data_IF_463567262699
#
_entry.id   IF_463567262699
#
_cell.length_a   1.000
_cell.length_b   1.000
_cell.length_c   1.000
_cell.angle_alpha   90.00
_cell.angle_beta   90.00
_cell.angle_gamma   90.00
#
_symmetry.space_group_name_H-M   'P 1'
#
loop_
_entity.id
_entity.type
_entity.pdbx_description
1 polymer ?
#
# COMPACT_ATOMS: atom_id res chain seq x y z
N UNK A 1 39.92 16.27 -58.68
CA UNK A 1 39.96 16.09 -56.95
C UNK A 1 39.46 16.77 -55.81
N UNK A 2 38.63 16.33 -55.34
CA UNK A 2 38.50 14.90 -54.15
C UNK A 2 37.30 15.27 -53.62
N UNK A 3 36.57 15.20 -53.31
CA UNK A 3 35.09 15.54 -52.19
C UNK A 3 35.77 15.44 -50.99
N UNK A 4 35.15 16.40 -49.94
CA UNK A 4 34.99 16.24 -48.43
C UNK A 4 33.54 16.99 -48.16
N UNK A 5 32.80 15.73 -48.01
CA UNK A 5 31.01 16.55 -47.25
C UNK A 5 31.53 15.64 -45.70
N UNK A 6 31.52 17.19 -45.03
CA UNK A 6 31.66 16.05 -43.23
C UNK A 6 29.93 16.37 -43.04
N UNK A 7 29.48 14.97 -42.60
CA UNK A 7 28.24 14.61 -42.28
C UNK A 7 28.04 14.95 -40.86
N UNK A 8 27.81 15.36 -40.23
CA UNK A 8 27.73 15.45 -38.64
C UNK A 8 26.51 14.84 -38.40
N UNK A 9 26.77 13.75 -37.46
CA UNK A 9 25.80 12.55 -37.13
C UNK A 9 25.19 13.20 -35.75
N UNK A 10 23.67 13.75 -35.61
CA UNK A 10 23.05 13.94 -34.30
C UNK A 10 22.78 12.76 -33.88
N UNK A 11 23.15 12.00 -33.01
CA UNK A 11 22.92 11.58 -32.28
C UNK A 11 21.67 11.82 -30.95
N UNK A 12 20.49 11.51 -31.43
CA UNK A 12 19.43 11.87 -30.70
C UNK A 12 19.34 10.49 -29.44
N UNK A 13 19.83 11.23 -28.06
CA UNK A 13 19.62 10.36 -27.20
C UNK A 13 18.16 10.29 -26.86
N UNK A 14 17.25 9.10 -27.21
CA UNK A 14 16.02 8.86 -26.52
C UNK A 14 15.95 8.99 -25.07
N UNK A 15 15.64 9.59 -24.66
CA UNK A 15 15.11 9.83 -23.08
C UNK A 15 14.35 9.39 -23.13
N UNK A 16 14.02 7.92 -22.32
CA UNK A 16 13.35 6.84 -22.44
C UNK A 16 13.06 7.25 -20.58
N UNK A 17 12.11 8.22 -20.59
CA UNK A 17 11.84 8.59 -19.08
C UNK A 17 10.62 7.51 -18.62
N UNK A 18 11.86 6.58 -18.01
CA UNK A 18 10.63 5.11 -17.13
C UNK A 18 10.16 6.56 -15.81
N UNK A 19 8.86 6.86 -16.69
CA UNK A 19 8.61 7.58 -15.10
C UNK A 19 8.36 6.75 -13.98
N UNK A 20 9.03 7.44 -12.44
CA UNK A 20 9.02 6.67 -11.47
C UNK A 20 7.41 6.45 -11.22
N UNK A 21 7.51 5.69 -10.25
CA UNK A 21 5.78 5.25 -9.53
C UNK A 21 6.08 6.97 -9.40
N UNK A 22 4.87 7.18 -9.06
CA UNK A 22 4.56 8.85 -8.41
C UNK A 22 4.39 8.78 -6.57
N UNK A 23 5.40 8.95 -6.41
CA UNK A 23 6.13 8.79 -4.84
C UNK A 23 4.50 9.63 -3.78
N UNK A 24 4.04 10.29 -4.88
CA UNK A 24 2.84 11.19 -3.62
C UNK A 24 1.42 10.27 -3.64
N UNK A 25 1.31 9.45 -4.43
CA UNK A 25 0.23 8.04 -3.94
C UNK A 25 0.44 7.55 -3.13
N UNK A 26 1.61 7.71 -2.27
CA UNK A 26 2.03 6.79 -0.87
C UNK A 26 1.80 7.12 0.15
N UNK A 27 0.76 8.34 0.37
CA UNK A 27 0.26 8.85 1.82
C UNK A 27 -1.01 9.50 1.42
N UNK A 28 -1.55 8.74 0.68
CA UNK A 28 -3.47 9.24 0.66
C UNK A 28 -3.96 8.72 1.57
N UNK A 29 -5.15 9.23 1.91
CA UNK A 29 -6.26 8.00 2.48
C UNK A 29 -6.83 7.45 1.35
N UNK A 30 -6.84 5.71 2.42
CA UNK A 30 -7.39 4.75 1.32
C UNK A 30 -8.76 4.47 1.79
N UNK A 31 -9.97 3.41 0.88
CA UNK A 31 -11.08 3.22 1.06
C UNK A 31 -10.81 1.45 2.02
N UNK A 32 -11.08 1.33 2.96
CA UNK A 32 -11.05 -0.22 2.90
C UNK A 32 -11.80 -1.18 3.67
N UNK A 33 -12.68 -1.84 2.98
CA UNK A 33 -13.83 -2.21 2.96
C UNK A 33 -13.28 -3.10 4.59
N UNK A 34 -14.88 -3.33 5.20
CA UNK A 34 -14.69 -3.66 6.78
C UNK A 34 -15.11 -5.17 6.90
N UNK A 35 -14.46 -6.12 7.96
CA UNK A 35 -14.34 -7.18 7.86
C UNK A 35 -14.64 -7.48 9.63
N UNK A 36 -15.50 -9.02 9.66
CA UNK A 36 -16.21 -8.48 11.46
C UNK A 36 -14.80 -8.92 12.36
N UNK A 37 -13.79 -9.39 11.58
CA UNK A 37 -12.81 -9.98 12.44
C UNK A 37 -11.95 -9.33 11.94
N UNK A 38 -11.81 -7.99 11.33
CA UNK A 38 -10.32 -7.90 10.52
C UNK A 38 -10.45 -6.25 10.32
N UNK A 39 -10.20 -5.56 9.59
CA UNK A 39 -10.36 -3.87 8.90
C UNK A 39 -11.31 -3.59 9.04
N UNK A 40 -11.23 -2.14 10.44
CA UNK A 40 -12.14 -1.60 10.51
C UNK A 40 -13.05 -1.72 12.00
N UNK A 41 -13.82 -0.55 11.92
CA UNK A 41 -14.59 -0.69 13.23
C UNK A 41 -15.59 -1.81 13.33
N UNK A 42 -15.42 -2.26 14.98
CA UNK A 42 -16.29 -3.41 14.81
C UNK A 42 -17.76 -3.23 14.75
N UNK A 43 -18.58 -4.02 14.21
CA UNK A 43 -19.94 -3.66 14.75
C UNK A 43 -20.24 -3.02 12.88
N UNK A 44 -19.49 -2.18 12.37
CA UNK A 44 -19.91 -1.24 11.20
C UNK A 44 -19.37 -2.18 9.82
N UNK A 45 -20.62 -1.63 8.86
CA UNK A 45 -20.57 -2.32 7.78
C UNK A 45 -19.93 -1.04 6.31
N UNK A 46 -19.70 -1.54 5.31
CA UNK A 46 -19.11 -1.01 4.38
C UNK A 46 -17.72 -0.49 4.16
N UNK A 47 -17.30 0.19 3.82
CA UNK A 47 -15.65 0.89 3.85
C UNK A 47 -15.49 1.58 4.65
N UNK A 48 -14.14 1.61 5.26
CA UNK A 48 -13.97 2.85 6.23
C UNK A 48 -12.96 3.77 5.52
N UNK A 49 -12.38 4.62 5.48
CA UNK A 49 -11.59 5.83 5.41
C UNK A 49 -10.37 5.36 6.70
N UNK A 50 -8.94 4.89 5.97
CA UNK A 50 -7.62 4.35 6.43
C UNK A 50 -7.01 5.07 6.27
N UNK A 51 -6.01 5.65 7.20
CA UNK A 51 -5.33 6.98 7.32
C UNK A 51 -3.80 6.24 6.98
N UNK A 52 -3.53 7.04 5.94
CA UNK A 52 -1.33 6.52 6.26
C UNK A 52 -0.61 6.77 7.40
N UNK A 53 0.14 5.96 7.48
CA UNK A 53 1.06 6.33 9.12
C UNK A 53 2.07 7.07 8.64
N UNK A 54 2.39 8.30 8.81
CA UNK A 54 3.53 8.76 8.58
C UNK A 54 4.01 8.95 7.07
N UNK A 55 5.14 9.00 6.59
CA UNK A 55 5.81 8.19 4.82
C UNK A 55 6.25 6.83 5.00
N UNK A 56 5.77 5.89 5.65
CA UNK A 56 6.02 4.66 5.63
C UNK A 56 5.70 3.56 4.67
N UNK A 57 4.46 4.07 3.62
CA UNK A 57 3.76 3.29 2.88
C UNK A 57 2.87 2.33 3.49
N UNK A 58 2.43 2.47 4.93
CA UNK A 58 1.67 2.08 5.39
C UNK A 58 0.62 2.20 5.77
N UNK A 59 -0.57 1.61 6.34
CA UNK A 59 -1.92 2.55 6.27
C UNK A 59 -2.46 1.14 7.74
N UNK A 60 -3.45 2.32 8.90
CA UNK A 60 -4.17 1.73 9.69
C UNK A 60 -5.18 2.18 9.91
N UNK A 61 -6.39 0.92 10.11
CA UNK A 61 -7.71 1.01 10.74
C UNK A 61 -7.87 0.36 12.13
N UNK A 62 -9.05 0.74 12.72
CA UNK A 62 -9.40 -0.18 14.05
C UNK A 62 -9.15 -1.69 13.48
N UNK A 63 -8.90 -2.38 14.98
CA UNK A 63 -8.95 -3.73 14.27
C UNK A 63 -9.44 -4.52 15.55
N UNK A 64 -10.27 -5.73 15.09
CA UNK A 64 -10.94 -6.15 16.80
C UNK A 64 -10.55 -7.82 16.09
N UNK A 65 -10.29 -8.57 17.18
CA UNK A 65 -10.08 -9.91 17.18
C UNK A 65 -10.41 -10.71 18.64
N UNK A 66 -11.69 -10.66 19.12
CA UNK A 66 -12.08 -11.31 19.86
C UNK A 66 -11.84 -12.29 20.62
N UNK A 67 -11.68 -12.50 22.16
CA UNK A 67 -11.15 -13.93 22.51
C UNK A 67 -9.45 -14.27 22.26
N UNK A 68 -8.97 -13.74 21.99
CA UNK A 68 -7.91 -14.20 21.87
C UNK A 68 -6.72 -13.10 22.35
N UNK A 69 -5.59 -13.47 23.56
CA UNK A 69 -5.18 -12.96 24.41
C UNK A 69 -4.05 -12.68 23.77
N UNK A 70 -3.67 -11.20 23.11
CA UNK A 70 -2.68 -11.27 22.37
C UNK A 70 -0.74 -11.03 22.83
N UNK A 71 -1.04 -12.48 23.52
CA UNK A 71 0.30 -12.83 23.78
C UNK A 71 1.88 -12.52 23.10
N UNK A 72 1.63 -11.96 22.28
CA UNK A 72 2.61 -12.16 20.53
C UNK A 72 3.85 -10.92 21.06
N UNK A 73 5.01 -11.27 20.76
CA UNK A 73 5.96 -9.91 20.60
C UNK A 73 4.95 -8.72 19.66
N UNK A 74 5.67 -7.54 20.50
CA UNK A 74 5.24 -6.26 20.41
C UNK A 74 6.21 -5.84 19.11
N UNK A 75 5.39 -6.93 17.93
CA UNK A 75 6.38 -6.56 16.75
C UNK A 75 5.73 -6.14 15.55
N UNK A 76 5.44 -4.67 14.59
CA UNK A 76 4.97 -4.43 13.79
C UNK A 76 4.52 -5.22 12.58
N UNK A 77 3.69 -5.47 12.33
CA UNK A 77 3.57 -6.27 11.06
C UNK A 77 3.05 -5.53 10.08
N UNK A 78 3.06 -5.92 8.27
CA UNK A 78 2.72 -4.98 7.33
C UNK A 78 1.77 -6.46 6.64
N UNK A 79 0.35 -6.20 6.32
CA UNK A 79 -0.34 -7.27 5.58
C UNK A 79 -0.49 -6.51 4.31
N UNK A 80 -0.25 -7.55 2.92
CA UNK A 80 -0.61 -7.17 1.90
C UNK A 80 -2.24 -6.62 1.73
N UNK A 81 -2.98 -6.07 1.17
CA UNK A 81 -3.81 -5.98 0.96
C UNK A 81 -4.39 -5.60 -0.50
N UNK A 82 -5.45 -6.14 -1.49
CA UNK A 82 -5.29 -5.82 -2.21
C UNK A 82 -6.33 -4.75 -2.53
N UNK A 83 -5.95 -3.95 -3.24
CA UNK A 83 -6.33 -2.24 -4.14
C UNK A 83 -6.43 -1.76 -5.47
N UNK A 84 -7.62 -1.33 -6.12
CA UNK A 84 -7.80 -0.96 -7.22
C UNK A 84 -8.07 0.69 -7.01
N UNK A 85 -7.82 1.77 -7.51
CA UNK A 85 -8.36 3.10 -7.82
C UNK A 85 -8.75 3.54 -5.97
N UNK A 86 -7.39 3.42 -5.26
CA UNK A 86 -7.56 3.50 -3.59
C UNK A 86 -8.84 2.84 -2.74
N UNK A 87 -9.50 2.02 -3.61
CA UNK A 87 -10.61 1.18 -2.59
C UNK A 87 -9.66 -0.23 -2.44
N UNK A 88 -9.85 -0.60 -1.06
CA UNK A 88 -9.26 -2.16 -0.97
C UNK A 88 -10.05 -3.20 -0.02
N UNK A 89 -10.14 -4.59 -0.15
CA UNK A 89 -10.53 -5.27 -0.56
C UNK A 89 -11.36 -6.10 1.28
N UNK A 90 -9.85 -5.00 2.24
CA UNK A 90 -10.05 -5.70 3.79
C UNK A 90 -9.64 -6.53 3.80
N UNK A 91 -9.64 -7.35 5.13
CA UNK A 91 -8.69 -8.35 5.68
C UNK A 91 -8.95 -9.17 6.57
N UNK A 92 -9.22 -10.30 7.10
CA UNK A 92 -9.26 -10.67 8.27
C UNK A 92 -8.44 -10.93 8.70
N UNK A 93 -8.12 -10.82 10.78
CA UNK A 93 -7.29 -10.76 11.03
C UNK A 93 -7.20 -12.42 11.89
N UNK A 94 -6.23 -12.65 11.70
CA UNK A 94 -6.04 -14.13 12.49
C UNK A 94 -5.09 -14.56 13.58
N UNK A 95 -5.21 -15.38 14.76
CA UNK A 95 -4.25 -15.03 15.99
C UNK A 95 -2.51 -15.18 15.64
N UNK A 96 -2.44 -15.93 14.71
CA UNK A 96 -0.84 -16.06 13.80
C UNK A 96 -0.64 -14.62 13.58
N UNK A 97 -1.27 -13.64 13.86
CA UNK A 97 -0.66 -12.54 12.61
C UNK A 97 -0.65 -11.44 14.00
N UNK A 98 -0.49 -11.72 15.23
CA UNK A 98 -0.39 -11.08 16.20
C UNK A 98 -1.12 -10.19 16.88
N UNK A 99 -0.91 -9.14 17.55
CA UNK A 99 -2.07 -8.05 18.42
C UNK A 99 -2.32 -7.08 17.22
N UNK A 100 -3.68 -6.89 16.92
CA UNK A 100 -4.45 -6.10 16.08
C UNK A 100 -3.60 -4.58 15.93
N UNK A 101 -3.25 -4.61 17.32
CA UNK A 101 -2.95 -2.62 17.51
C UNK A 101 -1.76 -2.82 16.65
N UNK A 102 -0.81 -3.76 16.51
CA UNK A 102 0.46 -3.14 15.84
C UNK A 102 0.41 -3.97 14.24
N UNK A 103 -0.54 -3.94 13.74
CA UNK A 103 -0.92 -4.49 12.41
C UNK A 103 -1.05 -3.54 11.53
N UNK A 104 -0.74 -3.23 10.48
CA UNK A 104 -0.75 -2.16 9.31
C UNK A 104 -1.20 -2.83 8.04
N UNK A 105 -1.23 -2.17 6.91
CA UNK A 105 -1.57 -2.83 5.77
C UNK A 105 -0.48 -1.89 4.66
N UNK A 106 -0.46 -3.01 3.81
CA UNK A 106 0.48 -2.11 2.33
C UNK A 106 -0.63 -2.79 0.83
N UNK A 107 -0.80 -1.71 0.47
CA UNK A 107 -1.59 -1.96 -1.25
C UNK A 107 -0.43 -2.67 -2.24
N UNK A 108 -1.35 -3.29 -2.16
CA UNK A 108 -0.80 -4.76 -3.13
C UNK A 108 -1.73 -4.48 -4.71
N UNK A 109 -1.21 -4.18 -6.16
CA UNK A 109 -1.87 -4.19 -7.09
C UNK A 109 -2.76 -5.24 -7.29
N UNK A 110 -4.09 -5.28 -7.64
CA UNK A 110 -4.64 -6.38 -8.53
C UNK A 110 -3.99 -7.35 -9.27
#
# INVERSE_FOLDING_TARGET
MGKTLALLAIALCSASSLAAPDSRAINEPLSIQRQIFGSGEQGAAGSQQAEPVGDYGVWHVPQYLPGYPTAATIWPRAIPVKCKDRQCEGYVITPQMGPGEYLFFVPTSE
#
